data_IF_842742674954
#
_entry.id   IF_842742674954
#
_cell.length_a   1.000
_cell.length_b   1.000
_cell.length_c   1.000
_cell.angle_alpha   90.00
_cell.angle_beta   90.00
_cell.angle_gamma   90.00
#
_symmetry.space_group_name_H-M   'P 1'
#
loop_
_entity.id
_entity.type
_entity.pdbx_description
1 polymer ?
#
# COMPACT_ATOMS: atom_id res chain seq x y z
N UNK A 1 -12.02 -17.54 9.41
CA UNK A 1 -10.57 -17.16 9.85
C UNK A 1 -10.76 -16.66 8.27
N UNK A 2 -9.86 -15.39 8.07
CA UNK A 2 -9.12 -14.59 7.48
C UNK A 2 -8.83 -13.36 7.05
N UNK A 3 -8.39 -12.84 5.69
CA UNK A 3 -7.04 -11.83 5.58
C UNK A 3 -8.14 -10.08 6.08
N UNK A 4 -7.09 -9.63 7.22
CA UNK A 4 -8.21 -8.42 8.00
C UNK A 4 -7.28 -7.35 7.31
N UNK A 5 -7.62 -5.94 7.73
CA UNK A 5 -6.92 -4.84 7.50
C UNK A 5 -7.23 -3.43 8.82
N UNK A 6 -6.76 -2.82 9.36
CA UNK A 6 -6.93 -1.88 10.41
C UNK A 6 -7.33 -0.66 9.33
N UNK A 7 -8.41 0.08 9.33
CA UNK A 7 -8.85 1.16 9.18
C UNK A 7 -8.15 1.65 10.06
N UNK A 8 -7.42 3.08 10.62
CA UNK A 8 -7.38 3.27 11.40
C UNK A 8 -7.71 5.37 11.42
N UNK A 9 -8.27 5.98 12.34
CA UNK A 9 -8.93 7.62 12.28
C UNK A 9 -7.87 7.96 13.56
N UNK A 10 -7.00 9.40 13.08
CA UNK A 10 -6.03 9.72 13.70
C UNK A 10 -6.32 11.13 13.97
N UNK A 11 -6.05 11.20 14.80
CA UNK A 11 -6.48 13.04 15.33
C UNK A 11 -5.36 14.02 16.34
N UNK A 12 -5.14 15.48 15.61
CA UNK A 12 -4.26 15.68 16.92
C UNK A 12 -5.08 16.95 17.65
N UNK A 13 -5.28 17.32 18.19
CA UNK A 13 -5.94 18.46 19.18
C UNK A 13 -5.46 19.90 18.25
N UNK A 14 -4.27 20.16 18.31
CA UNK A 14 -3.71 21.21 17.48
C UNK A 14 -3.76 21.34 16.15
N UNK A 15 -3.82 20.30 15.25
CA UNK A 15 -4.32 20.38 13.56
C UNK A 15 -6.10 20.18 13.70
N UNK A 16 -6.35 20.97 12.85
CA UNK A 16 -8.08 20.84 12.32
C UNK A 16 -7.86 19.32 11.43
N UNK A 17 -7.11 18.91 11.04
CA UNK A 17 -7.32 18.20 9.90
C UNK A 17 -7.22 16.46 10.83
N UNK A 18 -8.22 15.67 10.37
CA UNK A 18 -7.95 13.92 10.98
C UNK A 18 -7.46 13.50 9.76
N UNK A 19 -7.33 12.45 9.87
CA UNK A 19 -6.44 11.64 8.78
C UNK A 19 -7.28 10.10 9.00
N UNK A 20 -7.45 9.64 7.85
CA UNK A 20 -7.77 8.18 7.93
C UNK A 20 -6.89 7.29 7.41
N UNK A 21 -5.92 6.57 7.54
CA UNK A 21 -5.23 5.61 7.15
C UNK A 21 -6.48 3.87 6.69
N UNK A 22 -5.78 4.11 5.44
CA UNK A 22 -6.58 2.82 4.75
C UNK A 22 -5.51 1.74 4.04
N UNK A 23 -4.69 1.03 4.84
CA UNK A 23 -4.05 -0.33 4.28
C UNK A 23 -4.41 -1.07 3.48
N UNK A 24 -3.87 -0.78 2.22
CA UNK A 24 -4.32 -1.64 0.94
C UNK A 24 -3.42 -2.81 0.64
N UNK A 25 -4.24 -3.96 0.05
CA UNK A 25 -3.42 -5.10 -0.03
C UNK A 25 -3.74 -5.36 -1.71
N UNK A 26 -2.97 -5.95 -2.61
CA UNK A 26 -3.49 -6.63 -4.03
C UNK A 26 -4.24 -6.77 -4.51
N UNK A 27 -4.67 -8.25 -3.73
CA UNK A 27 -5.81 -8.74 -4.42
C UNK A 27 -6.76 -8.60 -3.00
N UNK A 28 -7.79 -8.59 -3.05
CA UNK A 28 -9.27 -9.24 -2.01
C UNK A 28 -10.30 -9.03 -2.76
N UNK A 29 -11.31 -9.52 -2.01
CA UNK A 29 -13.22 -9.30 -2.55
C UNK A 29 -13.13 -8.24 -3.02
N UNK A 30 -14.44 -7.80 -4.08
CA UNK A 30 -14.93 -6.68 -4.85
C UNK A 30 -15.27 -5.55 -3.60
N UNK A 31 -16.35 -6.33 -2.72
CA UNK A 31 -16.67 -5.21 -1.44
C UNK A 31 -15.51 -4.84 -0.63
N UNK A 32 -14.46 -5.01 -0.36
CA UNK A 32 -13.12 -4.55 0.55
C UNK A 32 -12.93 -3.24 -0.51
N UNK A 33 -12.66 -3.48 -1.85
CA UNK A 33 -12.40 -2.38 -2.31
C UNK A 33 -13.25 -1.05 -2.96
N UNK A 34 -14.43 -1.49 -2.78
CA UNK A 34 -15.95 -0.71 -3.12
C UNK A 34 -16.26 0.27 -1.66
N UNK A 35 -16.24 -0.71 -0.82
CA UNK A 35 -15.89 0.13 0.61
C UNK A 35 -14.65 1.04 1.11
N UNK A 36 -13.73 0.45 0.17
CA UNK A 36 -12.52 1.18 1.16
C UNK A 36 -12.28 2.49 0.29
N UNK A 37 -12.84 2.57 -1.34
CA UNK A 37 -12.92 3.70 -1.67
C UNK A 37 -14.10 4.37 -1.57
N UNK A 38 -14.96 4.04 -1.44
CA UNK A 38 -16.18 4.79 -1.09
C UNK A 38 -15.82 5.52 -0.04
N UNK A 39 -15.48 5.03 1.26
CA UNK A 39 -14.93 5.55 2.41
C UNK A 39 -14.36 6.65 2.24
N UNK A 40 -13.13 6.28 1.61
CA UNK A 40 -11.77 7.52 1.25
C UNK A 40 -12.04 8.48 0.41
N UNK A 41 -12.95 7.96 -0.46
CA UNK A 41 -13.30 9.70 -0.88
C UNK A 41 -14.70 10.39 -0.94
N UNK A 42 -14.93 10.09 0.91
CA UNK A 42 -15.71 10.94 1.38
C UNK A 42 -14.87 11.98 1.91
N UNK A 43 -13.50 11.97 2.15
CA UNK A 43 -12.64 13.02 2.49
C UNK A 43 -12.28 13.90 1.55
N UNK A 44 -12.13 15.39 2.18
CA UNK A 44 -11.52 16.82 1.22
C UNK A 44 -10.22 16.12 0.80
N UNK A 45 -9.28 15.13 0.79
CA UNK A 45 -7.99 14.97 0.56
C UNK A 45 -7.69 13.31 0.55
N UNK A 46 -7.30 12.93 -0.20
CA UNK A 46 -6.96 11.84 -0.29
C UNK A 46 -5.56 11.47 -1.15
N UNK A 47 -4.97 11.11 -0.25
CA UNK A 47 -2.97 10.28 -0.45
C UNK A 47 -3.00 9.00 -1.42
N UNK A 48 -3.06 8.82 -3.08
CA UNK A 48 -2.81 7.51 -3.03
C UNK A 48 -1.58 7.01 -3.31
N UNK A 49 -1.40 5.36 -3.67
CA UNK A 49 -0.55 4.98 -4.51
C UNK A 49 -0.91 4.46 -5.82
N UNK A 50 0.58 4.70 -6.44
CA UNK A 50 0.41 4.50 -7.69
C UNK A 50 1.87 5.00 -8.53
N UNK A 51 2.81 4.14 -8.72
CA UNK A 51 3.95 4.17 -9.31
C UNK A 51 3.61 3.93 -11.12
N UNK A 52 3.69 4.57 -11.57
CA UNK A 52 3.10 4.55 -13.10
C UNK A 52 4.59 3.92 -14.06
N UNK A 53 4.79 2.75 -14.39
CA UNK A 53 6.23 2.44 -15.08
C UNK A 53 6.08 1.12 -15.54
N UNK A 54 6.67 1.03 -16.90
CA UNK A 54 7.02 -0.64 -17.41
C UNK A 54 6.97 -1.41 -16.80
N UNK A 55 8.11 -1.09 -15.72
CA UNK A 55 9.27 -1.78 -14.65
C UNK A 55 7.99 -2.55 -13.70
N UNK A 56 7.09 -1.49 -13.13
CA UNK A 56 6.26 -1.78 -12.45
C UNK A 56 5.29 -2.78 -12.91
N UNK A 57 4.49 -2.60 -14.02
CA UNK A 57 3.76 -3.16 -14.85
C UNK A 57 4.19 -4.95 -14.92
N UNK A 58 5.59 -5.14 -15.18
CA UNK A 58 6.05 -6.01 -15.64
C UNK A 58 5.76 -7.42 -14.24
N UNK A 59 6.40 -6.35 -12.74
CA UNK A 59 6.83 -7.15 -11.51
C UNK A 59 5.27 -7.45 -11.43
N UNK A 60 4.40 -6.70 -11.34
CA UNK A 60 2.89 -7.28 -10.64
C UNK A 60 2.14 -7.80 -11.64
N UNK A 61 2.73 -8.08 -12.98
CA UNK A 61 2.18 -8.83 -14.31
C UNK A 61 1.44 -10.58 -12.97
N UNK A 62 2.28 -10.67 -12.55
CA UNK A 62 2.31 -12.11 -11.62
C UNK A 62 0.46 -12.35 -10.58
N UNK A 63 -0.08 -11.03 -10.25
CA UNK A 63 -0.84 -11.11 -9.85
C UNK A 63 -1.91 -11.24 -10.61
N UNK A 64 -2.06 -10.82 -12.36
CA UNK A 64 -3.26 -11.22 -13.14
C UNK A 64 -3.26 -12.63 -13.20
N UNK A 65 -2.11 -13.66 -12.66
CA UNK A 65 -2.73 -15.04 -12.39
C UNK A 65 -3.54 -15.16 -11.75
N UNK A 66 -3.51 -14.78 -10.51
CA UNK A 66 -4.33 -15.02 -9.27
C UNK A 66 -5.91 -14.65 -9.55
N UNK A 67 -5.73 -13.73 -10.29
CA UNK A 67 -7.39 -13.22 -10.74
C UNK A 67 -8.42 -14.85 -11.39
N UNK A 68 -7.40 -15.03 -12.32
CA UNK A 68 -7.94 -16.17 -12.66
C UNK A 68 -8.03 -17.74 -12.21
N UNK A 69 -8.36 -17.72 -10.78
CA UNK A 69 -7.94 -18.76 -9.85
C UNK A 69 -9.40 -18.75 -9.10
N UNK A 70 -10.19 -19.57 -9.89
CA UNK A 70 -11.91 -20.12 -9.46
C UNK A 70 -11.59 -20.57 -7.58
N UNK A 71 -10.74 -20.79 -7.45
CA UNK A 71 -10.44 -21.05 -5.42
C UNK A 71 -10.67 -20.13 -5.16
N UNK A 72 -9.60 -19.01 -5.53
CA UNK A 72 -10.09 -17.91 -4.69
C UNK A 72 -10.95 -16.73 -4.90
N UNK A 73 -11.39 -16.85 -5.84
CA UNK A 73 -12.54 -15.98 -6.20
C UNK A 73 -12.22 -14.68 -6.00
N UNK A 74 -11.06 -13.90 -6.02
CA UNK A 74 -10.71 -12.98 -5.37
C UNK A 74 -10.29 -11.57 -6.62
N UNK A 75 -10.36 -10.75 -6.72
CA UNK A 75 -10.39 -9.66 -7.64
C UNK A 75 -8.79 -8.89 -7.37
N UNK A 76 -7.94 -8.17 -8.35
CA UNK A 76 -6.91 -7.60 -8.50
C UNK A 76 -7.45 -6.38 -7.85
N UNK A 77 -7.02 -5.57 -6.95
CA UNK A 77 -7.04 -3.75 -6.95
C UNK A 77 -7.02 -3.44 -8.09
N UNK A 78 -7.93 -2.42 -8.75
CA UNK A 78 -8.94 -1.61 -9.23
C UNK A 78 -7.99 -0.26 -9.45
N UNK A 79 -7.74 -0.03 -10.21
CA UNK A 79 -6.98 1.33 -10.43
C UNK A 79 -8.29 2.30 -9.55
N UNK A 80 -7.90 2.94 -8.47
CA UNK A 80 -8.79 3.85 -7.87
C UNK A 80 -9.61 4.81 -8.89
N UNK A 81 -10.56 4.62 -8.91
CA UNK A 81 -11.75 5.40 -9.56
C UNK A 81 -13.05 6.48 -8.53
N UNK A 82 -12.58 7.88 -8.79
CA UNK A 82 -13.12 8.58 -7.63
C UNK A 82 -14.71 8.33 -8.35
N UNK A 83 -15.45 8.35 -7.43
CA UNK A 83 -16.96 8.09 -7.39
C UNK A 83 -17.45 9.81 -8.25
N UNK A 84 -18.43 9.34 -8.96
CA UNK A 84 -18.53 10.72 -9.94
C UNK A 84 -19.10 12.17 -9.54
N UNK A 85 -19.79 11.90 -8.33
CA UNK A 85 -20.05 12.56 -7.16
C UNK A 85 -18.97 13.02 -6.63
N UNK A 86 -17.83 12.91 -6.57
CA UNK A 86 -16.76 13.12 -5.66
C UNK A 86 -16.30 14.22 -5.75
N UNK A 87 -15.77 15.33 -4.86
CA UNK A 87 -15.26 16.32 -4.47
C UNK A 87 -13.73 16.19 -3.72
N UNK A 88 -13.49 15.07 -3.60
CA UNK A 88 -11.75 14.89 -2.92
C UNK A 88 -10.59 15.21 -4.10
N UNK A 89 -10.03 15.92 -3.36
CA UNK A 89 -8.85 16.29 -4.17
C UNK A 89 -7.71 15.04 -3.84
N UNK A 90 -7.20 14.41 -5.22
CA UNK A 90 -6.83 13.44 -5.31
C UNK A 90 -5.02 13.86 -5.27
N UNK A 91 -4.19 13.50 -4.36
CA UNK A 91 -2.51 13.82 -4.14
C UNK A 91 -1.96 12.64 -4.69
N UNK A 92 -1.14 12.36 -5.81
CA UNK A 92 0.20 11.27 -5.97
C UNK A 92 0.51 11.29 -5.23
N UNK A 93 1.25 10.25 -3.94
CA UNK A 93 1.79 10.45 -2.57
C UNK A 93 3.03 9.13 -3.17
N UNK A 94 3.35 9.06 -4.49
CA UNK A 94 4.26 8.08 -4.85
C UNK A 94 5.16 8.48 -5.75
N UNK A 95 6.56 7.71 -6.09
CA UNK A 95 7.27 8.15 -6.92
C UNK A 95 6.82 7.95 -8.32
N UNK A 96 7.29 8.47 -8.86
CA UNK A 96 7.32 9.00 -10.92
C UNK A 96 7.68 7.66 -10.98
N UNK A 97 7.28 7.45 -12.20
CA UNK A 97 7.85 6.35 -12.98
C UNK A 97 9.39 6.01 -13.59
N UNK A 98 9.92 7.54 -13.82
CA UNK A 98 11.32 7.76 -13.75
C UNK A 98 11.95 7.68 -12.75
N UNK A 99 11.82 8.22 -11.77
CA UNK A 99 12.23 7.90 -10.25
C UNK A 99 12.29 6.88 -9.71
N UNK A 100 11.40 5.69 -10.35
CA UNK A 100 11.78 4.26 -9.73
C UNK A 100 12.60 3.54 -10.79
N UNK A 101 12.30 3.71 -12.25
CA UNK A 101 13.45 3.22 -12.76
C UNK A 101 14.75 3.69 -12.59
N UNK A 102 15.23 5.05 -12.29
CA UNK A 102 16.35 5.32 -11.30
C UNK A 102 16.65 4.29 -10.42
N UNK A 103 15.84 4.28 -9.48
CA UNK A 103 16.19 2.87 -8.48
C UNK A 103 16.46 2.03 -8.95
N UNK A 104 15.57 1.52 -9.71
CA UNK A 104 15.33 0.31 -10.06
C UNK A 104 16.57 -0.21 -10.75
N UNK A 105 17.12 0.99 -11.47
CA UNK A 105 19.01 0.43 -12.32
C UNK A 105 19.71 -0.08 -11.38
N UNK A 106 19.37 0.43 -9.65
CA UNK A 106 20.84 0.33 -8.91
C UNK A 106 20.73 -1.05 -8.39
N UNK A 107 19.77 -1.89 -8.74
CA UNK A 107 19.25 -3.22 -8.33
C UNK A 107 20.55 -3.81 -8.96
N UNK A 108 21.01 -4.90 -8.24
CA UNK A 108 21.60 -5.90 -9.43
C UNK A 108 21.18 -6.60 -10.38
N UNK A 109 22.01 -6.82 -11.47
CA UNK A 109 20.80 -7.36 -12.58
C UNK A 109 20.18 -8.80 -12.05
N UNK A 110 21.43 -10.07 -11.26
CA UNK A 110 20.57 -11.10 -10.92
C UNK A 110 19.53 -11.21 -10.16
N UNK A 111 19.63 -9.74 -9.65
CA UNK A 111 18.02 -9.49 -8.35
C UNK A 111 17.34 -9.63 -9.18
N UNK A 112 17.24 -8.08 -10.35
CA UNK A 112 16.03 -8.16 -11.68
C UNK A 112 15.90 -8.98 -11.92
N UNK A 113 16.79 -9.79 -13.02
CA UNK A 113 16.57 -11.43 -13.13
C UNK A 113 15.77 -12.09 -12.36
N UNK A 114 16.37 -12.09 -11.35
CA UNK A 114 15.34 -12.89 -10.21
C UNK A 114 14.04 -12.99 -10.15
N UNK A 115 13.31 -11.40 -9.93
CA UNK A 115 12.27 -10.81 -9.82
C UNK A 115 11.53 -11.02 -10.63
N UNK A 116 12.07 -10.71 -12.30
CA UNK A 116 11.39 -11.25 -13.33
C UNK A 116 11.10 -12.06 -13.72
N UNK A 117 11.88 -13.73 -12.88
CA UNK A 117 11.38 -14.57 -13.26
C UNK A 117 10.27 -15.55 -12.07
N UNK A 118 10.82 -15.20 -10.85
CA UNK A 118 10.22 -15.68 -9.81
C UNK A 118 8.72 -15.14 -9.71
N UNK A 119 8.48 -13.75 -10.09
CA UNK A 119 6.98 -13.04 -9.94
C UNK A 119 6.04 -14.30 -10.75
N UNK A 120 6.32 -14.52 -11.88
CA UNK A 120 4.99 -15.04 -12.58
C UNK A 120 4.87 -16.97 -11.92
N UNK A 121 5.94 -16.95 -11.84
CA UNK A 121 6.22 -18.53 -11.42
C UNK A 121 5.60 -18.81 -9.72
N UNK A 122 5.52 -17.26 -8.66
CA UNK A 122 4.83 -17.37 -7.53
C UNK A 122 3.21 -16.74 -8.20
N UNK A 123 3.24 -16.37 -9.05
CA UNK A 123 1.52 -16.01 -9.70
C UNK A 123 0.89 -17.69 -10.31
N UNK A 124 1.63 -17.84 -10.83
CA UNK A 124 1.48 -19.72 -11.63
C UNK A 124 0.99 -20.63 -9.78
N UNK A 125 1.81 -20.56 -9.50
CA UNK A 125 1.78 -21.28 -8.26
C UNK A 125 0.44 -20.93 -7.24
N UNK A 126 0.07 -19.68 -7.15
CA UNK A 126 -0.89 -19.27 -6.43
C UNK A 126 -2.10 -19.36 -7.25
N UNK A 127 -2.26 -19.40 -9.12
CA UNK A 127 -3.13 -19.70 -10.03
C UNK A 127 -3.66 -21.42 -9.23
N UNK A 128 -2.89 -22.21 -9.48
CA UNK A 128 -2.90 -23.54 -9.54
C UNK A 128 -3.45 -24.17 -8.26
N UNK A 129 -2.29 -23.99 -7.07
CA UNK A 129 -2.07 -24.35 -6.13
C UNK A 129 -2.67 -23.61 -4.45
N UNK A 130 -2.93 -22.22 -5.33
CA UNK A 130 -3.31 -20.95 -4.18
C UNK A 130 -5.13 -21.21 -3.56
N UNK A 131 -4.73 -21.46 -1.98
CA UNK A 131 -6.26 -21.42 -1.56
C UNK A 131 -6.16 -19.68 -0.62
N UNK A 132 -7.22 -19.19 -0.37
CA UNK A 132 -7.48 -17.74 0.39
C UNK A 132 -6.59 -18.28 1.80
N UNK A 133 -6.53 -19.76 2.50
CA UNK A 133 -5.99 -19.87 3.39
C UNK A 133 -4.56 -19.56 2.95
N UNK A 134 -3.92 -20.10 2.37
CA UNK A 134 -2.41 -20.63 2.19
C UNK A 134 -1.91 -18.80 1.78
N UNK A 135 -3.16 -18.17 1.01
CA UNK A 135 -2.82 -16.85 0.91
C UNK A 135 -2.60 -15.82 1.88
N UNK A 136 -3.94 -15.80 2.83
CA UNK A 136 -3.72 -15.36 4.38
C UNK A 136 -2.42 -15.22 4.95
N UNK A 137 -2.24 -16.55 4.89
CA UNK A 137 -0.63 -16.99 5.89
C UNK A 137 0.40 -16.19 5.10
N UNK A 138 0.38 -15.88 4.10
CA UNK A 138 1.57 -15.16 3.27
C UNK A 138 1.67 -13.96 3.44
N UNK A 139 0.69 -13.06 3.71
CA UNK A 139 0.01 -11.69 4.42
C UNK A 139 -0.32 -11.32 5.22
N UNK A 140 -0.12 -12.54 6.14
CA UNK A 140 -0.28 -12.02 7.51
C UNK A 140 1.49 -10.69 7.68
N UNK A 141 0.50 -9.97 8.19
CA UNK A 141 1.75 -8.50 9.04
C UNK A 141 2.19 -9.14 10.28
N UNK A 142 2.01 -9.91 10.69
CA UNK A 142 2.92 -10.38 11.69
C UNK A 142 4.38 -10.69 12.00
N UNK A 143 4.53 -10.82 10.34
CA UNK A 143 6.15 -10.71 9.84
C UNK A 143 6.34 -9.31 9.77
N UNK A 144 6.54 -8.67 10.21
CA UNK A 144 7.48 -7.50 10.99
C UNK A 144 8.64 -8.33 11.12
N UNK A 145 9.72 -7.81 10.99
CA UNK A 145 11.24 -8.60 10.05
C UNK A 145 11.63 -8.54 11.95
N UNK A 146 11.87 -9.22 12.50
CA UNK A 146 12.66 -8.95 13.63
C UNK A 146 13.61 -8.15 13.68
N UNK A 147 14.30 -7.78 14.25
CA UNK A 147 15.59 -7.39 14.71
C UNK A 147 16.49 -8.11 14.13
N UNK A 148 16.10 -9.30 14.30
CA UNK A 148 17.62 -10.06 13.80
C UNK A 148 17.71 -10.49 12.32
N UNK A 149 16.01 -10.64 11.67
CA UNK A 149 15.87 -10.29 9.86
C UNK A 149 16.29 -9.27 9.54
N UNK A 150 16.21 -7.98 10.01
CA UNK A 150 16.75 -6.88 9.31
C UNK A 150 18.23 -6.84 9.16
N UNK A 151 19.88 -7.57 10.04
CA UNK A 151 20.34 -7.62 9.71
C UNK A 151 21.03 -8.60 9.32
N UNK A 152 20.34 -10.14 8.52
CA UNK A 152 20.24 -10.31 7.45
C UNK A 152 20.30 -10.14 6.17
N UNK A 153 19.86 -9.02 5.90
CA UNK A 153 19.98 -8.73 4.18
C UNK A 153 21.13 -8.36 3.77
N UNK A 154 21.04 -9.08 2.40
CA UNK A 154 22.08 -9.21 1.80
C UNK A 154 22.88 -7.38 1.03
N UNK A 155 23.56 -6.90 0.40
CA UNK A 155 23.64 -5.54 0.61
C UNK A 155 22.26 -5.55 -0.79
N UNK A 156 22.09 -7.00 -1.89
CA UNK A 156 21.40 -6.74 -3.02
C UNK A 156 20.07 -6.93 -2.65
N UNK A 157 19.60 -7.12 -1.18
CA UNK A 157 18.20 -7.08 -0.65
C UNK A 157 17.81 -6.00 -0.25
N UNK A 158 18.98 -5.02 0.30
CA UNK A 158 19.04 -3.51 0.65
C UNK A 158 18.67 -2.79 -0.60
N UNK A 159 19.48 -2.93 -1.45
CA UNK A 159 18.83 -2.11 -2.86
C UNK A 159 17.39 -2.55 -3.25
N UNK A 160 16.93 -3.66 -3.52
CA UNK A 160 15.70 -3.97 -3.36
C UNK A 160 14.63 -3.55 -2.88
N UNK A 161 15.06 -2.92 -1.39
CA UNK A 161 14.08 -2.54 -0.40
C UNK A 161 14.08 -1.64 -0.86
N UNK A 162 15.08 -0.91 -0.52
CA UNK A 162 15.63 0.60 -0.77
C UNK A 162 14.84 0.85 -2.02
N UNK A 163 14.60 0.43 -3.14
CA UNK A 163 13.59 1.19 -4.43
C UNK A 163 12.24 0.55 -4.26
N UNK A 164 11.32 -0.25 -3.59
CA UNK A 164 10.84 -0.88 -3.58
C UNK A 164 9.61 -0.07 -2.30
N UNK A 165 10.35 0.07 -1.42
CA UNK A 165 9.60 0.13 0.09
C UNK A 165 10.29 2.14 0.32
N UNK A 166 11.44 2.48 1.02
CA UNK A 166 12.07 2.77 1.32
C UNK A 166 11.74 4.26 1.08
N UNK A 167 12.19 4.59 -0.84
CA UNK A 167 12.13 5.65 -1.40
C UNK A 167 10.90 5.90 -1.90
N UNK A 168 10.03 4.97 -1.20
CA UNK A 168 7.99 5.43 -1.56
C UNK A 168 8.11 5.86 -0.52
N UNK A 169 8.32 5.42 1.20
CA UNK A 169 8.16 5.87 2.09
C UNK A 169 8.04 7.30 2.26
N UNK A 170 9.55 7.97 1.84
CA UNK A 170 9.86 8.80 2.07
C UNK A 170 9.03 9.77 1.17
N UNK A 171 8.96 9.26 -0.22
CA UNK A 171 7.71 10.60 -0.69
C UNK A 171 6.46 10.56 -0.53
N UNK A 172 5.85 9.76 0.31
CA UNK A 172 4.84 9.49 1.02
C UNK A 172 4.47 10.43 2.16
N UNK A 173 5.73 10.62 3.21
CA UNK A 173 5.75 11.13 4.27
C UNK A 173 6.21 12.60 4.11
N UNK A 174 6.98 12.55 2.95
CA UNK A 174 6.79 13.60 2.34
C UNK A 174 5.70 14.50 1.54
N UNK A 175 4.81 14.10 1.04
CA UNK A 175 4.01 14.59 0.19
C UNK A 175 2.46 14.86 1.39
N UNK A 176 2.72 13.93 2.47
CA UNK A 176 2.01 14.25 3.93
C UNK A 176 1.99 15.12 4.05
N UNK A 177 3.28 15.52 4.78
CA UNK A 177 4.18 17.03 5.33
C UNK A 177 3.63 17.94 4.70
N UNK A 178 3.16 18.24 3.08
CA UNK A 178 3.30 19.19 2.41
C UNK A 178 1.83 19.47 2.68
N UNK A 179 1.16 18.29 2.76
CA UNK A 179 -0.37 18.50 3.05
C UNK A 179 -1.13 19.00 4.15
N UNK A 180 -0.02 18.97 5.40
CA UNK A 180 -0.40 19.21 6.77
C UNK A 180 0.19 20.14 7.25
N UNK A 181 1.32 20.89 6.47
CA UNK A 181 2.37 22.00 6.50
C UNK A 181 1.64 23.26 6.08
N UNK A 182 0.98 23.26 4.85
CA UNK A 182 0.35 23.99 4.00
C UNK A 182 -0.67 23.38 3.46
N UNK A 183 -2.12 23.39 4.77
CA UNK A 183 -3.22 23.02 4.16
C UNK A 183 -4.54 23.77 3.45
N UNK A 184 -4.68 23.15 2.67
CA UNK A 184 -5.64 24.33 1.73
C UNK A 184 -6.98 24.52 2.38
N UNK A 185 -7.13 25.55 2.13
CA UNK A 185 -8.46 26.21 2.79
C UNK A 185 -9.73 24.96 3.03
N UNK A 186 -10.38 25.28 3.86
CA UNK A 186 -11.38 24.12 4.55
C UNK A 186 -11.15 22.57 3.87
N UNK A 187 -9.81 22.42 4.31
CA UNK A 187 -9.33 20.61 4.26
C UNK A 187 -9.65 20.48 5.98
N UNK A 188 -10.48 19.22 6.20
CA UNK A 188 -10.31 18.94 7.52
C UNK A 188 -10.52 17.53 7.56
N UNK A 189 -10.52 16.70 6.51
CA UNK A 189 -10.10 15.34 6.70
C UNK A 189 -9.90 14.70 5.40
N UNK A 190 -8.17 14.01 5.76
CA UNK A 190 -7.77 13.44 4.74
C UNK A 190 -7.20 11.77 4.88
N UNK A 191 -7.65 11.10 3.37
CA UNK A 191 -7.41 9.76 3.54
C UNK A 191 -5.95 9.45 3.18
N UNK A 192 -5.33 8.19 3.22
CA UNK A 192 -4.49 8.17 2.77
C UNK A 192 -4.63 6.36 2.23
N UNK A 193 -4.60 6.01 1.34
CA UNK A 193 -5.20 4.76 0.56
C UNK A 193 -3.78 4.41 0.18
N UNK A 194 -2.78 3.93 0.76
CA UNK A 194 -1.69 3.05 0.30
C UNK A 194 -1.58 1.51 0.94
N UNK A 195 -0.51 1.00 0.41
CA UNK A 195 0.22 -0.38 0.45
C UNK A 195 0.37 -0.33 2.25
N UNK A 196 -0.21 -1.80 2.28
CA UNK A 196 -0.27 -1.80 3.83
C UNK A 196 0.82 -1.51 4.18
N UNK A 197 1.99 -2.12 3.76
CA UNK A 197 4.12 -2.64 4.37
C UNK A 197 4.09 -1.19 4.50
N UNK A 198 3.23 0.19 3.91
CA UNK A 198 4.21 1.05 4.05
C UNK A 198 3.28 2.26 4.96
N UNK A 199 2.30 1.80 5.77
CA UNK A 199 1.55 2.07 7.30
C UNK A 199 3.25 2.29 8.35
N UNK A 200 3.41 2.00 8.18
CA UNK A 200 4.74 2.17 9.62
C UNK A 200 5.53 3.28 9.57
N UNK A 201 5.51 3.92 8.11
CA UNK A 201 6.33 5.15 7.75
C UNK A 201 5.45 6.19 8.10
N UNK A 202 4.15 6.15 7.69
CA UNK A 202 3.01 7.11 8.04
C UNK A 202 2.65 7.10 9.91
N UNK A 203 2.27 5.73 10.37
CA UNK A 203 2.27 6.48 11.46
C UNK A 203 3.22 6.60 12.49
N UNK A 204 4.62 5.93 12.33
CA UNK A 204 5.47 6.79 12.70
C UNK A 204 5.85 8.68 12.36
N UNK A 205 5.31 8.46 11.32
CA UNK A 205 5.59 10.45 11.17
C UNK A 205 4.38 10.97 11.62
N UNK A 206 3.36 10.02 11.73
CA UNK A 206 2.15 10.83 12.45
C UNK A 206 1.81 10.94 14.39
N UNK A 207 2.28 9.31 14.58
CA UNK A 207 2.44 9.84 16.35
C UNK A 207 3.59 10.01 16.57
N UNK A 208 4.64 9.82 16.41
CA UNK A 208 5.91 10.25 16.95
C UNK A 208 6.65 12.03 16.75
N UNK A 209 6.15 12.33 15.87
CA UNK A 209 6.53 13.53 14.93
C UNK A 209 5.60 14.49 15.24
N UNK A 210 3.89 14.53 14.69
CA UNK A 210 3.53 15.28 14.28
C UNK A 210 2.03 15.05 15.64
N UNK A 211 2.89 14.35 16.37
CA UNK A 211 1.67 14.27 17.81
C UNK A 211 0.42 13.91 17.63
N UNK A 212 -0.08 13.17 16.77
CA UNK A 212 -1.22 12.75 16.60
C UNK A 212 -1.67 10.87 17.07
N UNK A 213 -3.09 11.31 17.59
CA UNK A 213 -3.02 10.05 18.71
C UNK A 213 -4.23 8.81 17.55
N UNK A 214 -4.25 7.28 17.85
CA UNK A 214 -5.10 6.78 16.89
C UNK A 214 -6.75 7.28 18.19
N UNK A 215 -7.57 7.27 17.32
CA UNK A 215 -9.04 7.98 17.89
C UNK A 215 -9.59 6.54 17.85
N UNK A 216 -9.75 5.95 16.63
CA UNK A 216 -10.69 4.41 16.27
C UNK A 216 -9.71 3.87 15.53
N UNK A 217 -10.17 2.48 15.65
CA UNK A 217 -9.75 1.73 14.70
C UNK A 217 -10.70 0.69 14.67
N UNK A 218 -10.72 -0.14 13.19
CA UNK A 218 -11.87 -0.76 12.41
C UNK A 218 -10.93 -2.06 11.60
N UNK A 219 -11.80 -3.36 12.05
CA UNK A 219 -11.26 -4.45 10.94
C UNK A 219 -12.19 -4.31 9.90
N UNK A 220 -11.58 -4.15 8.60
CA UNK A 220 -11.81 -4.09 7.40
C UNK A 220 -11.34 -5.74 7.00
N UNK A 221 -12.57 -6.77 6.60
CA UNK A 221 -11.86 -7.82 5.73
C UNK A 221 -11.85 -7.27 4.58
N UNK A 222 -10.59 -8.22 4.26
CA UNK A 222 -9.91 -7.95 2.88
C UNK A 222 -11.03 -9.22 1.78
N UNK A 223 -10.89 -10.38 2.70
CA UNK A 223 -11.97 -11.72 2.17
C UNK A 223 -11.90 -13.29 3.52
N UNK A 224 -12.84 -13.64 3.44
CA UNK A 224 -12.82 -14.63 4.55
C UNK A 224 -12.35 -15.94 3.73
N UNK A 225 -11.74 -16.51 4.50
CA UNK A 225 -11.22 -18.31 4.03
C UNK A 225 -12.33 -19.23 4.51
#
# INVERSE_FOLDING_TARGET
MGLRTARLSLRNPKFNIRITLFPMVHVGEPDFFQKVYADAFSHDVVLVEGVRSPITRRITRSYRWIKGSKRMNLVLQSAYSSPPNSTARIVHADLSGEEFAALWRKVPLRVRAFVYVAAPLIGLRHRWFGTRTSFAKGHSLDDLPSRNEVMRFSPETIALTQAVIHARDVRLVERLGEELDNPTSGVERLAIVYGAGHMRAVLRELLQRRGYRVEKGEWLTVFST
#
